data_IF_350341569116
#
_entry.id   IF_350341569116
#
_cell.length_a   1.000
_cell.length_b   1.000
_cell.length_c   1.000
_cell.angle_alpha   90.00
_cell.angle_beta   90.00
_cell.angle_gamma   90.00
#
_symmetry.space_group_name_H-M   'P 1'
#
loop_
_entity.id
_entity.type
_entity.pdbx_description
1 polymer ?
#
# COMPACT_ATOMS: atom_id res chain seq x y z
N UNK A 1 4.81 -26.32 3.45
CA UNK A 1 4.39 -24.99 2.27
C UNK A 1 5.58 -24.97 1.28
N UNK A 2 4.75 -24.20 0.36
CA UNK A 2 5.45 -24.90 -1.58
C UNK A 2 6.91 -23.92 -1.26
N UNK A 3 6.73 -22.96 -0.91
CA UNK A 3 8.19 -21.82 -0.71
C UNK A 3 8.19 -21.07 0.15
N UNK A 4 9.37 -20.90 0.81
CA UNK A 4 9.89 -20.01 1.79
C UNK A 4 10.85 -19.42 1.65
N UNK A 5 10.92 -18.29 1.81
CA UNK A 5 12.23 -17.46 1.65
C UNK A 5 13.67 -17.88 2.45
N UNK A 6 14.37 -18.26 1.60
CA UNK A 6 15.69 -18.72 2.18
C UNK A 6 16.80 -17.51 2.58
N UNK A 7 17.30 -16.57 3.67
CA UNK A 7 18.10 -15.56 3.69
C UNK A 7 19.13 -16.24 3.85
N UNK A 8 19.89 -16.22 2.48
CA UNK A 8 21.49 -16.81 2.67
C UNK A 8 22.70 -16.37 3.29
N UNK A 9 22.00 -15.12 3.78
CA UNK A 9 22.73 -13.91 4.45
C UNK A 9 23.31 -14.75 6.15
N UNK A 10 21.63 -14.63 6.49
CA UNK A 10 21.16 -15.47 7.93
C UNK A 10 21.99 -16.39 7.98
N UNK A 11 21.39 -17.09 7.51
CA UNK A 11 22.25 -18.78 7.04
C UNK A 11 23.58 -18.92 7.51
N UNK A 12 23.97 -18.15 6.46
CA UNK A 12 25.81 -18.25 6.39
C UNK A 12 26.12 -17.98 7.58
N UNK A 13 25.75 -16.97 8.17
CA UNK A 13 26.17 -16.64 9.46
C UNK A 13 26.12 -17.57 10.77
N UNK A 14 24.39 -17.77 10.97
CA UNK A 14 24.37 -19.09 11.88
C UNK A 14 24.94 -20.54 11.81
N UNK A 15 25.58 -20.83 10.41
CA UNK A 15 26.27 -21.99 10.85
C UNK A 15 27.55 -21.46 10.07
N UNK A 16 27.95 -20.21 10.16
CA UNK A 16 29.67 -20.59 9.79
C UNK A 16 30.86 -21.56 10.74
N UNK A 17 29.86 -21.96 11.89
CA UNK A 17 30.58 -23.04 12.80
C UNK A 17 30.55 -24.11 12.22
N UNK A 18 29.74 -24.57 11.33
CA UNK A 18 28.74 -26.39 11.64
C UNK A 18 30.31 -26.63 10.30
N UNK A 19 30.32 -27.63 10.91
CA UNK A 19 31.25 -28.96 9.72
C UNK A 19 30.11 -29.21 8.69
N UNK A 20 30.85 -29.78 7.72
CA UNK A 20 30.49 -30.29 6.27
C UNK A 20 29.22 -31.08 6.71
N UNK A 21 29.21 -32.19 7.61
CA UNK A 21 28.44 -32.84 7.99
C UNK A 21 27.43 -32.47 8.74
N UNK A 22 27.95 -31.76 9.42
CA UNK A 22 26.46 -30.79 10.42
C UNK A 22 25.65 -29.67 9.63
N UNK A 23 26.43 -29.13 8.79
CA UNK A 23 25.82 -28.16 8.02
C UNK A 23 24.45 -29.16 6.69
N UNK A 24 25.42 -30.21 6.50
CA UNK A 24 24.42 -31.08 5.91
C UNK A 24 23.31 -31.70 6.28
N UNK A 25 23.43 -32.09 7.93
CA UNK A 25 22.44 -32.77 8.56
C UNK A 25 21.27 -31.37 8.97
N UNK A 26 21.90 -29.81 9.37
CA UNK A 26 20.91 -28.97 9.54
C UNK A 26 19.87 -28.48 8.01
N UNK A 27 20.90 -28.66 7.26
CA UNK A 27 19.97 -28.36 5.73
C UNK A 27 18.69 -29.32 5.65
N UNK A 28 19.14 -30.35 5.70
CA UNK A 28 17.48 -31.65 5.72
C UNK A 28 16.82 -31.83 6.54
N UNK A 29 17.11 -31.38 7.78
CA UNK A 29 16.38 -31.11 8.97
C UNK A 29 15.41 -29.79 8.89
N UNK A 30 15.91 -28.61 8.42
CA UNK A 30 15.09 -27.62 8.11
C UNK A 30 13.94 -27.59 6.88
N UNK A 31 14.64 -28.39 6.03
CA UNK A 31 13.93 -28.51 4.39
C UNK A 31 12.43 -29.46 5.11
N UNK A 32 12.81 -30.41 5.80
CA UNK A 32 11.54 -31.74 6.56
C UNK A 32 10.91 -30.82 7.10
N UNK A 33 11.12 -29.40 8.25
CA UNK A 33 10.20 -29.00 8.83
C UNK A 33 9.33 -28.03 7.97
N UNK A 34 10.03 -27.34 6.84
CA UNK A 34 8.69 -26.24 6.10
C UNK A 34 7.84 -27.24 5.36
N UNK A 35 8.58 -28.56 4.61
CA UNK A 35 7.63 -29.37 3.98
C UNK A 35 6.62 -29.92 4.55
N UNK A 36 6.57 -30.11 5.81
CA UNK A 36 5.50 -31.01 6.87
C UNK A 36 4.87 -29.80 7.72
N UNK A 37 5.76 -28.92 8.03
CA UNK A 37 4.97 -27.64 8.44
C UNK A 37 4.68 -27.67 9.63
N UNK A 38 5.60 -28.94 10.56
CA UNK A 38 5.38 -29.90 12.34
C UNK A 38 6.57 -29.76 12.24
N UNK A 39 6.68 -30.12 13.79
CA UNK A 39 8.45 -30.54 14.40
C UNK A 39 8.67 -31.56 14.17
N UNK A 40 10.00 -32.30 14.29
CA UNK A 40 10.35 -32.95 14.10
C UNK A 40 10.53 -33.52 15.38
N UNK A 41 10.50 -35.21 15.15
CA UNK A 41 9.63 -36.43 15.97
C UNK A 41 10.55 -36.14 17.47
N UNK A 42 10.49 -36.41 18.33
CA UNK A 42 11.31 -36.30 19.26
C UNK A 42 12.32 -37.72 19.89
N UNK A 43 12.05 -38.48 18.75
CA UNK A 43 12.79 -39.81 18.99
C UNK A 43 13.84 -39.31 18.24
N UNK A 44 15.18 -39.69 18.34
CA UNK A 44 16.15 -39.27 17.60
C UNK A 44 16.40 -40.42 16.62
N UNK A 45 15.65 -41.32 16.84
CA UNK A 45 16.23 -42.58 15.68
C UNK A 45 14.92 -42.10 14.13
N UNK A 46 14.33 -41.40 14.69
CA UNK A 46 13.28 -41.38 13.69
C UNK A 46 13.93 -39.81 12.90
N UNK A 47 14.42 -39.42 13.80
CA UNK A 47 15.50 -38.10 13.18
C UNK A 47 16.36 -38.35 12.64
N UNK A 48 17.28 -39.19 12.55
CA UNK A 48 18.45 -39.78 12.19
C UNK A 48 17.83 -40.02 10.88
N UNK A 49 16.82 -40.70 10.86
CA UNK A 49 16.20 -41.75 9.61
C UNK A 49 16.04 -39.88 8.53
N UNK A 50 14.82 -39.39 9.08
CA UNK A 50 14.74 -38.24 8.35
C UNK A 50 16.05 -36.93 7.92
N UNK A 51 17.36 -37.07 8.76
CA UNK A 51 18.67 -36.51 8.31
C UNK A 51 19.50 -37.43 6.92
N UNK A 52 18.80 -38.80 7.33
CA UNK A 52 19.73 -39.65 6.45
C UNK A 52 20.93 -40.13 6.88
N UNK A 53 21.41 -40.05 8.37
CA UNK A 53 22.09 -40.44 9.07
C UNK A 53 22.34 -41.83 9.07
N UNK A 54 23.43 -42.19 8.84
CA UNK A 54 23.84 -43.93 8.82
C UNK A 54 24.90 -44.04 9.93
N UNK A 55 25.98 -43.55 9.64
CA UNK A 55 27.11 -43.20 10.23
C UNK A 55 27.16 -42.83 11.81
N UNK A 56 28.57 -43.37 12.21
CA UNK A 56 28.52 -42.69 13.58
C UNK A 56 28.62 -41.33 13.30
N UNK A 57 29.74 -40.69 12.64
CA UNK A 57 29.93 -39.22 12.61
C UNK A 57 28.57 -38.33 12.06
N UNK A 58 28.08 -39.29 11.18
CA UNK A 58 26.69 -38.13 11.00
C UNK A 58 26.11 -37.91 11.84
N UNK A 59 25.37 -39.25 12.32
CA UNK A 59 23.92 -39.07 13.98
C UNK A 59 24.92 -38.20 14.61
N UNK A 60 26.29 -38.19 15.30
CA UNK A 60 26.59 -37.22 15.76
C UNK A 60 26.55 -35.62 15.58
N UNK A 61 26.31 -35.87 14.44
CA UNK A 61 26.38 -33.96 13.62
C UNK A 61 24.95 -34.19 13.82
N UNK A 62 24.12 -34.69 13.47
CA UNK A 62 22.42 -34.46 13.97
C UNK A 62 22.31 -33.95 15.08
N UNK A 63 22.59 -34.45 16.55
CA UNK A 63 22.55 -34.26 17.50
C UNK A 63 23.03 -32.87 17.84
N UNK A 64 24.54 -32.54 17.75
CA UNK A 64 25.10 -31.16 17.73
C UNK A 64 23.96 -30.27 17.21
N UNK A 65 23.65 -30.80 16.02
CA UNK A 65 22.77 -29.86 15.31
C UNK A 65 20.92 -29.76 16.07
N UNK A 66 20.85 -30.58 16.44
CA UNK A 66 19.25 -30.73 17.32
C UNK A 66 20.00 -30.35 18.70
N UNK A 67 20.97 -30.39 18.95
CA UNK A 67 21.39 -29.74 20.16
C UNK A 67 21.37 -28.03 20.63
N UNK A 68 22.31 -27.44 19.57
CA UNK A 68 21.91 -26.14 19.46
C UNK A 68 21.30 -25.86 18.73
N UNK A 69 20.19 -25.99 17.73
CA UNK A 69 19.32 -24.84 16.94
C UNK A 69 17.79 -25.54 17.30
N UNK A 70 17.63 -26.97 17.91
CA UNK A 70 16.44 -26.81 18.20
C UNK A 70 16.06 -27.49 19.86
N UNK A 71 14.85 -26.89 19.92
CA UNK A 71 14.27 -27.06 21.54
C UNK A 71 13.78 -28.45 21.62
N UNK A 72 14.08 -29.44 22.29
CA UNK A 72 12.83 -30.75 22.57
C UNK A 72 11.71 -30.13 23.53
N UNK A 73 10.26 -30.01 22.72
CA UNK A 73 9.02 -29.83 23.42
C UNK A 73 8.38 -31.36 23.35
N UNK A 74 7.43 -31.47 24.32
CA UNK A 74 6.49 -32.30 24.26
C UNK A 74 5.98 -33.13 22.72
N UNK A 75 5.80 -32.44 22.00
CA UNK A 75 5.57 -32.59 20.57
C UNK A 75 6.62 -32.80 19.59
N UNK A 76 8.06 -32.51 19.87
CA UNK A 76 8.80 -32.95 19.15
C UNK A 76 10.28 -31.93 19.24
N UNK A 77 11.12 -31.79 18.25
CA UNK A 77 11.85 -31.09 18.47
C UNK A 77 11.40 -29.48 17.47
N UNK A 78 11.41 -28.55 18.02
CA UNK A 78 10.88 -27.53 17.32
C UNK A 78 12.30 -26.19 17.27
N UNK A 79 11.88 -25.71 15.94
CA UNK A 79 12.83 -24.72 15.78
C UNK A 79 12.32 -23.65 15.06
N UNK A 80 12.23 -22.49 16.05
CA UNK A 80 12.22 -20.85 16.37
C UNK A 80 11.76 -20.18 15.37
N UNK A 81 12.39 -20.32 14.07
CA UNK A 81 12.51 -19.78 13.11
C UNK A 81 11.64 -20.09 11.84
N UNK A 82 11.57 -21.54 11.77
CA UNK A 82 10.82 -21.97 11.24
C UNK A 82 9.49 -21.50 11.71
N UNK A 83 8.88 -22.12 12.90
CA UNK A 83 7.32 -21.88 13.57
C UNK A 83 6.80 -20.14 13.40
N UNK A 84 8.08 -19.22 13.30
CA UNK A 84 7.83 -17.92 13.41
C UNK A 84 7.14 -17.98 11.43
N UNK A 85 7.78 -17.86 10.53
CA UNK A 85 7.96 -18.22 9.54
C UNK A 85 6.48 -19.06 9.19
N UNK A 86 6.34 -20.51 9.78
CA UNK A 86 5.41 -20.83 9.49
C UNK A 86 3.71 -20.23 9.52
N UNK A 87 3.80 -19.20 10.95
CA UNK A 87 2.89 -18.96 11.81
C UNK A 87 2.51 -17.65 10.18
N UNK A 88 3.65 -16.89 10.27
CA UNK A 88 3.33 -15.87 9.31
C UNK A 88 2.52 -16.09 7.82
N UNK A 89 3.01 -17.34 7.21
CA UNK A 89 2.55 -17.87 6.38
C UNK A 89 0.93 -18.02 6.07
N UNK A 90 0.47 -19.05 7.42
CA UNK A 90 -0.59 -19.63 7.76
C UNK A 90 -2.11 -18.28 7.75
N UNK A 91 -1.21 -16.98 8.58
CA UNK A 91 -1.73 -16.19 8.90
C UNK A 91 -2.18 -15.53 7.45
N UNK A 92 -1.18 -14.88 6.64
CA UNK A 92 -1.52 -14.49 5.11
C UNK A 92 -2.31 -15.62 4.27
N UNK A 93 -2.51 -16.88 4.10
CA UNK A 93 -3.36 -17.59 3.77
C UNK A 93 -4.71 -17.52 4.31
N UNK A 94 -4.87 -17.48 5.22
CA UNK A 94 -6.39 -17.21 6.12
C UNK A 94 -7.33 -15.79 5.40
N UNK A 95 -6.13 -15.03 5.91
CA UNK A 95 -6.91 -13.40 5.14
C UNK A 95 -6.64 -14.08 3.60
N UNK A 96 -6.26 -14.28 2.91
CA UNK A 96 -6.13 -14.36 1.51
C UNK A 96 -7.99 -15.62 1.14
N UNK A 97 -7.90 -16.75 1.74
CA UNK A 97 -8.74 -17.61 1.69
C UNK A 97 -9.81 -16.61 1.96
N UNK A 98 -10.05 -16.14 3.12
CA UNK A 98 -11.63 -15.31 3.47
C UNK A 98 -11.71 -13.82 2.86
N UNK A 99 -10.97 -13.35 2.22
CA UNK A 99 -10.86 -12.67 0.56
C UNK A 99 -11.48 -13.48 -0.64
N UNK A 100 -11.25 -14.47 -0.86
CA UNK A 100 -11.52 -15.10 -2.13
C UNK A 100 -12.81 -15.37 -1.69
N UNK A 101 -13.27 -16.12 -0.56
CA UNK A 101 -14.69 -16.22 -0.17
C UNK A 101 -15.62 -14.98 0.21
N UNK A 102 -15.30 -14.16 0.59
CA UNK A 102 -15.82 -12.38 0.51
C UNK A 102 -16.34 -12.25 -1.03
N UNK A 103 -15.36 -12.31 -1.92
CA UNK A 103 -15.13 -12.48 -3.56
C UNK A 103 -16.56 -12.93 -3.88
N UNK A 104 -16.68 -14.50 -3.60
CA UNK A 104 -17.83 -15.12 -3.93
C UNK A 104 -18.47 -14.88 -3.49
N UNK A 105 -18.80 -14.68 -2.40
CA UNK A 105 -20.43 -14.40 -2.00
C UNK A 105 -20.50 -12.75 -2.54
N UNK A 106 -19.84 -11.79 -2.83
CA UNK A 106 -20.60 -10.77 -3.21
C UNK A 106 -20.82 -10.97 -4.90
N UNK A 107 -20.26 -11.93 -5.34
CA UNK A 107 -20.28 -12.38 -6.89
C UNK A 107 -21.92 -13.51 -6.60
N UNK A 108 -22.05 -13.64 -5.94
CA UNK A 108 -23.66 -14.62 -5.42
C UNK A 108 -24.50 -13.76 -5.22
N UNK A 109 -24.52 -13.04 -4.09
CA UNK A 109 -25.42 -11.77 -3.89
C UNK A 109 -25.79 -10.73 -5.77
N UNK A 110 -24.78 -10.49 -6.08
CA UNK A 110 -24.72 -10.13 -7.19
C UNK A 110 -25.96 -10.63 -8.86
N UNK A 111 -25.26 -12.31 -8.71
CA UNK A 111 -26.07 -13.24 -9.35
C UNK A 111 -27.85 -13.00 -8.76
N UNK A 112 -27.66 -13.54 -7.91
CA UNK A 112 -29.60 -13.39 -6.88
C UNK A 112 -30.11 -11.96 -6.93
N UNK A 113 -29.46 -10.90 -6.83
CA UNK A 113 -29.92 -9.69 -7.45
C UNK A 113 -30.27 -9.72 -8.74
N UNK A 114 -30.09 -10.05 -9.52
CA UNK A 114 -30.00 -9.96 -10.97
C UNK A 114 -30.92 -10.93 -11.36
N UNK A 115 -31.11 -11.96 -11.00
CA UNK A 115 -31.92 -13.18 -10.68
C UNK A 115 -33.34 -12.66 -10.37
N UNK A 116 -33.48 -11.75 -9.41
CA UNK A 116 -34.92 -11.31 -8.47
C UNK A 116 -35.39 -10.02 -9.52
N UNK A 117 -34.73 -9.72 -10.31
CA UNK A 117 -34.87 -8.14 -10.69
C UNK A 117 -35.43 -8.93 -12.35
N UNK A 118 -35.08 -9.75 -13.02
CA UNK A 118 -35.86 -10.67 -13.86
C UNK A 118 -37.04 -10.94 -13.87
N UNK A 119 -37.10 -11.61 -12.68
CA UNK A 119 -37.82 -12.53 -12.47
C UNK A 119 -39.24 -11.24 -12.17
N UNK A 120 -39.17 -10.15 -11.13
CA UNK A 120 -40.29 -8.96 -11.17
C UNK A 120 -40.29 -8.42 -12.30
N UNK A 121 -39.44 -8.30 -13.21
CA UNK A 121 -39.93 -7.65 -14.58
C UNK A 121 -40.86 -8.77 -15.51
N UNK A 122 -40.73 -9.78 -15.59
CA UNK A 122 -41.33 -11.29 -16.10
C UNK A 122 -42.73 -11.11 -15.31
N UNK A 123 -42.79 -10.74 -14.05
CA UNK A 123 -44.33 -10.50 -13.01
C UNK A 123 -45.00 -9.86 -13.82
N UNK A 124 -44.81 -8.33 -14.18
CA UNK A 124 -45.26 -7.25 -14.69
C UNK A 124 -45.17 -7.48 -16.41
N UNK A 125 -45.09 -8.66 -16.93
CA UNK A 125 -44.92 -8.82 -18.45
C UNK A 125 -43.78 -8.12 -19.30
N UNK A 126 -42.67 -7.40 -18.45
CA UNK A 126 -41.63 -7.13 -19.36
C UNK A 126 -40.67 -8.51 -19.45
N UNK A 127 -40.30 -8.40 -20.56
CA UNK A 127 -39.14 -9.63 -21.02
C UNK A 127 -37.92 -8.61 -21.51
N UNK A 128 -36.94 -8.52 -20.11
CA UNK A 128 -35.77 -7.96 -20.79
C UNK A 128 -34.59 -8.70 -21.29
N UNK A 129 -34.00 -8.40 -22.07
CA UNK A 129 -32.82 -8.81 -23.19
C UNK A 129 -32.05 -9.73 -21.91
N UNK A 130 -31.06 -10.82 -22.60
CA UNK A 130 -30.62 -11.84 -21.51
C UNK A 130 -29.25 -11.33 -20.51
N UNK A 131 -28.67 -10.21 -21.94
CA UNK A 131 -27.32 -9.68 -21.26
C UNK A 131 -27.34 -8.13 -21.43
N UNK A 132 -28.84 -7.75 -20.54
CA UNK A 132 -29.11 -6.22 -20.03
C UNK A 132 -28.26 -6.42 -18.78
N UNK A 133 -27.95 -5.09 -18.70
CA UNK A 133 -26.69 -4.76 -17.58
C UNK A 133 -28.12 -4.32 -15.84
N UNK A 134 -27.37 -5.06 -14.69
CA UNK A 134 -28.72 -5.13 -13.65
C UNK A 134 -28.88 -3.44 -13.16
N UNK A 135 -28.49 -2.40 -13.78
CA UNK A 135 -28.68 -0.84 -13.59
C UNK A 135 -29.67 -0.49 -14.15
N UNK A 136 -29.81 -1.23 -15.70
CA UNK A 136 -30.63 -1.35 -16.60
C UNK A 136 -32.33 -1.94 -16.60
N UNK A 137 -32.07 -3.38 -16.01
CA UNK A 137 -32.96 -3.90 -15.37
C UNK A 137 -33.72 -3.21 -14.19
N UNK A 138 -32.75 -2.86 -13.17
CA UNK A 138 -33.55 -1.50 -12.12
C UNK A 138 -34.56 -0.21 -12.68
N UNK A 139 -33.66 0.47 -13.50
CA UNK A 139 -34.31 1.12 -14.47
C UNK A 139 -35.79 1.23 -14.91
N UNK A 140 -35.51 -0.21 -15.86
CA UNK A 140 -36.92 -1.03 -16.49
C UNK A 140 -37.87 -1.25 -15.27
N UNK A 141 -37.41 -1.91 -14.26
CA UNK A 141 -39.02 -2.13 -13.38
C UNK A 141 -39.28 -1.10 -12.43
N UNK A 142 -38.31 0.37 -12.52
CA UNK A 142 -38.69 1.19 -11.90
C UNK A 142 -39.60 2.12 -12.81
N UNK A 143 -39.99 2.08 -13.95
CA UNK A 143 -40.83 2.89 -14.70
C UNK A 143 -41.57 1.76 -15.03
N UNK A 144 -41.22 0.51 -14.86
CA UNK A 144 -43.14 -0.13 -14.98
C UNK A 144 -43.58 -0.51 -13.76
N UNK A 145 -43.13 -0.13 -12.87
CA UNK A 145 -43.51 -0.10 -11.31
C UNK A 145 -44.28 1.43 -10.90
N UNK A 146 -43.41 2.16 -11.57
CA UNK A 146 -44.45 4.06 -11.61
C UNK A 146 -45.57 4.17 -12.29
N UNK A 147 -45.73 3.24 -13.56
CA UNK A 147 -46.47 3.27 -14.44
C UNK A 147 -48.23 2.60 -14.46
N UNK A 148 -48.28 2.29 -13.10
CA UNK A 148 -49.04 1.84 -12.25
C UNK A 148 -50.12 2.77 -11.09
N UNK A 149 -49.43 3.42 -10.76
CA UNK A 149 -50.16 4.78 -9.53
C UNK A 149 -50.81 6.15 -10.46
N UNK A 150 -51.10 5.79 -11.05
CA UNK A 150 -52.36 6.82 -11.20
C UNK A 150 -53.87 6.88 -10.43
N UNK A 151 -53.41 6.40 -9.13
CA UNK A 151 -54.92 7.35 -8.24
C UNK A 151 -53.85 8.40 -7.43
N UNK A 152 -54.51 9.88 -6.68
CA UNK A 152 -54.75 10.59 -5.86
C UNK A 152 -54.09 9.96 -4.89
N UNK A 153 -53.13 9.84 -4.16
CA UNK A 153 -53.19 9.67 -2.92
C UNK A 153 -52.21 11.14 -1.98
N UNK A 154 -52.87 11.74 -1.21
CA UNK A 154 -52.18 12.16 -0.38
C UNK A 154 -51.31 12.27 0.40
N UNK A 155 -50.23 12.99 0.44
CA UNK A 155 -49.10 12.95 0.92
C UNK A 155 -48.98 12.40 2.21
N UNK A 156 -48.39 11.60 2.35
CA UNK A 156 -47.83 10.93 3.34
C UNK A 156 -46.23 10.41 3.56
N UNK A 157 -45.47 10.94 4.39
CA UNK A 157 -44.10 11.34 4.93
C UNK A 157 -43.55 10.02 4.61
N UNK A 158 -42.85 9.66 3.77
CA UNK A 158 -41.57 8.41 3.46
C UNK A 158 -40.34 8.96 3.52
N UNK A 159 -39.75 8.24 4.68
CA UNK A 159 -38.54 8.17 4.60
C UNK A 159 -37.61 8.05 3.52
N UNK A 160 -36.25 8.97 3.67
CA UNK A 160 -35.44 8.81 2.52
C UNK A 160 -35.08 7.38 2.57
N UNK A 161 -35.01 6.87 0.91
CA UNK A 161 -34.56 6.09 0.40
C UNK A 161 -33.16 6.15 0.04
N UNK A 162 -32.46 4.85 1.35
CA UNK A 162 -30.60 4.84 1.29
C UNK A 162 -30.50 4.33 0.65
N UNK A 163 -29.54 4.62 -0.27
CA UNK A 163 -28.80 4.32 -1.16
C UNK A 163 -28.19 2.93 -0.65
N UNK A 164 -28.23 1.30 -1.07
CA UNK A 164 -27.34 0.95 -0.79
C UNK A 164 -26.00 1.22 -0.94
N UNK A 165 -25.41 1.45 -0.28
CA UNK A 165 -24.18 1.50 0.15
C UNK A 165 -23.40 0.86 1.26
N UNK A 166 -23.55 0.22 1.61
CA UNK A 166 -23.94 -0.40 3.50
C UNK A 166 -22.61 -1.37 3.49
N UNK A 167 -21.74 -0.85 3.23
CA UNK A 167 -20.61 -1.45 3.99
C UNK A 167 -20.82 -1.37 5.70
N UNK A 168 -21.22 -2.73 5.98
CA UNK A 168 -21.90 -2.85 7.59
C UNK A 168 -19.95 -2.72 8.25
N UNK A 169 -20.08 -1.34 8.84
CA UNK A 169 -19.43 -1.22 9.87
C UNK A 169 -20.10 0.24 10.76
N UNK A 170 -20.85 -0.46 11.92
CA UNK A 170 -21.16 0.14 12.73
C UNK A 170 -19.76 1.04 13.37
N UNK A 171 -19.65 2.21 13.65
CA UNK A 171 -18.30 2.71 14.56
C UNK A 171 -19.02 2.62 16.28
N UNK A 172 -18.84 1.42 17.11
CA UNK A 172 -19.60 1.56 18.05
C UNK A 172 -17.97 2.36 19.03
N UNK A 173 -18.47 3.54 19.67
CA UNK A 173 -17.38 3.99 20.52
C UNK A 173 -17.43 3.45 21.94
N UNK A 174 -16.83 2.34 21.85
CA UNK A 174 -16.26 1.72 23.20
C UNK A 174 -15.00 2.49 23.82
N UNK A 175 -15.96 3.20 24.80
CA UNK A 175 -15.22 3.82 26.04
C UNK A 175 -14.81 2.47 27.05
N UNK A 176 -13.51 2.27 27.01
CA UNK A 176 -12.86 1.51 28.22
C UNK A 176 -11.66 1.80 28.67
N UNK A 177 -11.42 2.55 29.75
CA UNK A 177 -10.53 2.43 30.24
C UNK A 177 -9.28 1.80 30.28
N UNK A 178 -7.96 2.34 30.60
CA UNK A 178 -7.01 1.80 30.54
C UNK A 178 -6.68 1.53 31.97
N UNK A 179 -6.47 0.04 32.63
CA UNK A 179 -5.23 -0.79 33.34
C UNK A 179 -4.16 -1.26 32.99
N UNK A 180 -2.85 -0.42 32.49
CA UNK A 180 -1.53 -1.06 32.96
C UNK A 180 -1.47 -2.70 32.81
N UNK A 181 -0.67 -2.82 31.23
CA UNK A 181 1.06 -3.10 31.50
C UNK A 181 1.12 -3.44 29.94
N UNK A 182 1.32 -2.39 29.37
CA UNK A 182 2.21 -2.50 27.90
C UNK A 182 3.48 -0.66 28.05
N UNK A 183 4.47 -0.95 28.54
CA UNK A 183 5.19 0.42 28.01
C UNK A 183 5.20 1.14 26.48
N UNK A 184 4.80 2.14 26.72
CA UNK A 184 4.14 3.10 25.37
C UNK A 184 5.57 2.65 24.06
N UNK A 185 5.34 2.21 22.99
CA UNK A 185 6.26 2.66 22.06
C UNK A 185 5.59 3.31 21.47
N UNK A 186 7.07 5.15 21.14
CA UNK A 186 6.59 6.10 21.11
C UNK A 186 5.64 6.15 19.91
N UNK A 187 4.83 6.98 19.47
CA UNK A 187 4.20 7.46 18.27
C UNK A 187 5.29 7.19 16.77
N UNK A 188 4.92 6.36 15.57
CA UNK A 188 5.99 6.46 14.43
C UNK A 188 6.80 7.70 14.46
N UNK A 189 7.49 8.27 14.50
CA UNK A 189 7.86 9.59 14.47
C UNK A 189 8.21 9.62 12.79
N UNK A 190 7.94 11.08 12.21
CA UNK A 190 7.72 10.79 10.71
C UNK A 190 9.58 10.90 10.85
N UNK A 191 9.81 10.11 9.68
CA UNK A 191 11.05 9.60 8.95
C UNK A 191 12.22 11.23 9.40
N UNK A 192 13.27 11.64 10.00
CA UNK A 192 13.99 12.93 9.90
C UNK A 192 13.70 13.16 8.35
N UNK A 193 13.94 14.27 8.19
CA UNK A 193 13.94 14.83 7.00
C UNK A 193 12.33 14.78 6.09
N UNK A 194 11.55 13.67 6.76
CA UNK A 194 10.33 13.76 5.86
C UNK A 194 9.47 14.80 5.37
N UNK A 195 9.42 15.77 6.53
CA UNK A 195 8.61 17.11 6.83
C UNK A 195 9.34 17.85 5.75
N UNK A 196 10.70 17.85 5.12
CA UNK A 196 11.30 18.69 4.33
C UNK A 196 10.92 18.48 2.99
N UNK A 197 10.74 17.07 2.50
CA UNK A 197 11.05 16.08 1.09
C UNK A 197 8.87 16.45 1.20
N UNK A 198 8.10 16.95 2.16
CA UNK A 198 6.77 16.67 2.21
C UNK A 198 6.10 17.96 1.71
N UNK A 199 6.75 18.74 2.35
CA UNK A 199 6.68 20.80 1.77
C UNK A 199 7.10 20.48 0.60
N UNK A 200 8.28 20.45 0.11
CA UNK A 200 9.20 20.48 -1.23
C UNK A 200 8.27 20.11 -2.16
N UNK A 201 7.50 18.85 -1.95
CA UNK A 201 6.79 17.95 -3.25
C UNK A 201 5.25 18.67 -3.31
N UNK A 202 5.39 18.95 -5.05
CA UNK A 202 3.96 19.99 -5.62
C UNK A 202 2.59 19.00 -5.14
N UNK A 203 2.95 17.79 -5.46
CA UNK A 203 1.80 16.75 -5.24
C UNK A 203 1.60 16.61 -4.10
N UNK A 204 0.22 16.78 -3.37
CA UNK A 204 0.54 16.22 -1.67
C UNK A 204 -0.32 15.42 -1.75
N UNK A 205 -0.69 14.31 -1.90
CA UNK A 205 -1.47 12.77 -2.58
C UNK A 205 -0.97 11.55 -1.34
N UNK A 206 -1.53 11.11 -0.55
CA UNK A 206 -1.16 9.63 -0.16
C UNK A 206 -0.58 9.66 0.71
N UNK A 207 -0.14 10.63 1.64
CA UNK A 207 0.74 10.85 2.84
C UNK A 207 1.32 9.67 3.48
N UNK A 208 0.13 8.34 3.92
CA UNK A 208 0.76 7.38 4.32
C UNK A 208 1.61 6.22 3.35
N UNK A 209 1.31 6.18 2.58
CA UNK A 209 2.39 5.67 1.02
C UNK A 209 3.50 6.43 0.94
N UNK A 210 3.66 7.87 0.81
CA UNK A 210 4.92 8.52 0.61
C UNK A 210 5.78 8.16 1.68
N UNK A 211 5.40 8.11 3.56
CA UNK A 211 6.11 7.77 4.59
C UNK A 211 6.80 6.47 4.62
N UNK A 212 6.22 5.61 3.87
CA UNK A 212 6.02 4.09 3.58
C UNK A 212 7.50 4.26 2.74
N UNK A 213 6.87 4.50 1.38
CA UNK A 213 7.88 5.16 0.59
C UNK A 213 9.40 5.37 1.05
N UNK A 214 9.54 6.58 1.98
CA UNK A 214 10.57 7.51 2.26
C UNK A 214 11.33 6.72 3.01
N UNK A 215 11.19 5.79 3.98
CA UNK A 215 11.39 4.92 5.31
C UNK A 215 12.14 3.46 4.28
N UNK A 216 11.51 3.44 3.21
CA UNK A 216 12.05 1.85 2.50
C UNK A 216 13.33 2.72 1.58
N UNK A 217 13.14 3.93 0.71
CA UNK A 217 14.04 4.54 -0.21
C UNK A 217 15.51 4.54 0.74
N UNK A 218 15.40 4.94 2.21
CA UNK A 218 17.04 5.06 2.70
C UNK A 218 18.19 5.90 2.25
N UNK A 219 17.17 7.12 1.87
CA UNK A 219 18.11 8.27 1.55
C UNK A 219 19.15 8.54 2.44
N UNK A 220 19.99 7.51 2.55
CA UNK A 220 21.43 8.08 3.79
C UNK A 220 21.97 9.00 3.24
N UNK A 221 21.85 10.22 3.35
CA UNK A 221 22.94 11.56 3.13
C UNK A 221 22.30 12.25 2.08
N UNK A 222 21.19 11.53 1.28
CA UNK A 222 20.78 11.97 -0.69
C UNK A 222 19.46 12.87 -0.26
N UNK A 223 19.15 13.07 1.02
CA UNK A 223 18.09 13.80 0.68
C UNK A 223 18.34 15.64 0.50
N UNK A 224 19.62 15.79 0.51
CA UNK A 224 19.55 17.32 -0.02
C UNK A 224 19.35 17.62 -1.47
N UNK A 225 20.10 16.19 -2.31
CA UNK A 225 19.70 15.84 -3.81
C UNK A 225 18.44 15.66 -4.50
N UNK A 226 17.80 15.09 -3.45
CA UNK A 226 16.55 14.85 -3.72
C UNK A 226 15.65 15.89 -3.61
N UNK A 227 16.21 16.85 -2.89
CA UNK A 227 15.38 18.46 -2.58
C UNK A 227 15.01 19.46 -3.60
N UNK A 228 16.81 18.91 -4.53
CA UNK A 228 17.43 19.92 -4.91
C UNK A 228 16.21 19.11 -6.95
N UNK A 229 16.53 18.30 -6.55
CA UNK A 229 16.08 17.55 -7.85
C UNK A 229 14.33 17.91 -7.70
N UNK A 230 13.62 17.96 -7.18
CA UNK A 230 12.20 18.26 -6.90
C UNK A 230 11.86 19.78 -6.93
N UNK A 231 13.07 20.67 -6.54
CA UNK A 231 13.00 22.08 -6.80
C UNK A 231 13.37 22.31 -8.37
N UNK A 232 14.40 21.51 -9.04
CA UNK A 232 14.88 21.82 -10.59
C UNK A 232 13.46 21.29 -11.33
N UNK A 233 12.58 20.02 -11.04
CA UNK A 233 11.57 19.06 -11.37
C UNK A 233 10.41 20.19 -11.49
N UNK A 234 9.97 20.45 -10.20
CA UNK A 234 9.08 21.58 -10.19
C UNK A 234 8.89 23.10 -11.15
N UNK A 235 10.32 23.61 -11.11
CA UNK A 235 10.43 24.57 -12.09
C UNK A 235 10.60 24.09 -13.75
N UNK A 236 10.45 23.11 -13.68
CA UNK A 236 9.98 22.37 -15.28
C UNK A 236 9.12 22.65 -16.29
N UNK A 237 8.78 22.98 -17.30
CA UNK A 237 7.66 22.59 -18.15
C UNK A 237 7.01 21.72 -17.91
N UNK A 238 7.54 19.98 -17.75
CA UNK A 238 6.61 19.01 -17.67
C UNK A 238 6.07 18.93 -16.60
N UNK A 239 5.98 19.76 -15.23
CA UNK A 239 5.57 19.41 -14.35
C UNK A 239 4.88 20.36 -14.09
N UNK A 240 4.90 21.77 -14.49
CA UNK A 240 3.79 23.14 -14.53
C UNK A 240 3.17 22.91 -15.58
N UNK A 241 3.17 22.17 -16.92
CA UNK A 241 2.16 22.20 -17.83
C UNK A 241 0.45 21.49 -17.32
N UNK A 242 -0.51 22.08 -17.47
CA UNK A 242 -1.76 21.38 -17.17
C UNK A 242 -1.68 21.22 -15.78
N UNK A 243 -1.54 22.16 -14.86
CA UNK A 243 -1.61 21.99 -13.18
C UNK A 243 -1.06 21.12 -12.70
N UNK A 244 0.04 20.57 -13.64
CA UNK A 244 0.77 19.18 -12.71
C UNK A 244 -0.03 17.79 -13.13
N UNK A 245 -0.74 17.83 -14.14
CA UNK A 245 -1.15 15.95 -14.32
C UNK A 245 -0.07 15.68 -14.88
N UNK A 246 1.46 15.49 -14.99
CA UNK A 246 1.75 14.89 -15.05
C UNK A 246 2.85 14.29 -13.88
N UNK A 247 2.57 15.10 -12.54
CA UNK A 247 3.47 15.48 -11.46
C UNK A 247 3.23 13.40 -10.84
N UNK A 248 4.23 12.67 -10.98
CA UNK A 248 4.09 11.74 -10.13
C UNK A 248 3.49 11.79 -8.42
N UNK A 249 2.77 10.80 -7.94
CA UNK A 249 2.77 10.27 -6.80
C UNK A 249 3.99 10.49 -6.01
N UNK A 250 4.26 11.03 -4.75
CA UNK A 250 5.55 11.24 -3.83
C UNK A 250 5.50 9.96 -3.93
N UNK A 251 5.41 8.54 -3.29
CA UNK A 251 5.53 7.51 -2.92
C UNK A 251 6.03 6.81 -4.41
N UNK A 252 5.30 7.10 -5.82
CA UNK A 252 6.25 6.60 -6.83
C UNK A 252 7.33 7.20 -7.35
N UNK A 253 7.59 8.63 -6.80
CA UNK A 253 8.95 9.38 -7.44
C UNK A 253 9.80 8.78 -6.09
N UNK A 254 9.62 8.59 -5.02
CA UNK A 254 10.82 7.77 -4.20
C UNK A 254 11.19 6.38 -4.73
N UNK A 255 9.78 5.40 -4.78
CA UNK A 255 10.14 3.84 -5.28
C UNK A 255 10.94 3.62 -6.22
N UNK A 256 10.61 4.58 -7.50
CA UNK A 256 11.33 4.67 -8.86
C UNK A 256 13.00 5.39 -8.76
N UNK A 257 13.22 5.98 -7.72
CA UNK A 257 14.33 6.63 -7.37
C UNK A 257 14.45 7.82 -8.38
N UNK A 258 13.46 8.32 -8.81
CA UNK A 258 13.51 9.26 -9.88
C UNK A 258 14.07 10.27 -10.19
N UNK A 259 14.77 10.89 -8.71
CA UNK A 259 16.11 11.88 -8.51
C UNK A 259 17.59 11.10 -9.46
N UNK A 260 17.08 10.13 -9.57
CA UNK A 260 18.59 9.62 -10.48
C UNK A 260 18.50 9.69 -12.18
N UNK A 261 17.34 10.41 -12.90
CA UNK A 261 17.03 10.03 -14.01
C UNK A 261 17.68 11.25 -14.38
N UNK A 262 18.74 11.04 -15.25
CA UNK A 262 20.13 11.57 -16.08
C UNK A 262 19.14 13.15 -16.20
N UNK A 263 19.68 14.40 -15.57
CA UNK A 263 19.58 15.78 -15.85
C UNK A 263 19.42 15.75 -17.41
N UNK A 264 18.52 17.12 -17.90
CA UNK A 264 18.69 17.37 -19.07
C UNK A 264 19.98 18.49 -19.35
N UNK A 265 20.71 18.32 -20.17
CA UNK A 265 21.94 18.84 -20.75
C UNK A 265 21.50 20.65 -20.64
N UNK A 266 22.24 21.37 -19.70
CA UNK A 266 22.24 22.90 -19.23
C UNK A 266 22.34 23.82 -20.75
N UNK A 267 23.00 23.11 -21.45
CA UNK A 267 23.53 23.38 -23.10
C UNK A 267 22.17 23.64 -23.62
N UNK A 268 21.25 23.20 -23.70
CA UNK A 268 19.74 22.87 -24.22
C UNK A 268 18.60 23.25 -23.69
N UNK A 269 19.14 24.32 -22.32
CA UNK A 269 17.87 25.02 -21.38
C UNK A 269 17.38 26.51 -22.68
N UNK A 270 15.72 25.99 -22.90
CA UNK A 270 15.25 26.92 -23.24
C UNK A 270 14.89 28.32 -22.30
N UNK A 271 15.15 29.24 -23.02
CA UNK A 271 14.85 30.79 -22.54
C UNK A 271 13.66 30.57 -22.06
N UNK A 272 13.91 30.85 -20.15
CA UNK A 272 12.78 31.09 -19.20
C UNK A 272 11.93 31.81 -19.76
N UNK A 273 10.55 30.71 -19.65
CA UNK A 273 8.92 31.30 -20.38
C UNK A 273 8.73 32.51 -19.62
N UNK A 274 8.78 33.94 -19.50
CA UNK A 274 8.42 35.13 -19.07
C UNK A 274 6.90 35.17 -18.29
N UNK A 275 6.19 33.88 -18.24
CA UNK A 275 4.85 33.61 -17.68
C UNK A 275 4.93 32.63 -17.10
N UNK A 276 6.30 32.04 -16.88
CA UNK A 276 6.17 30.55 -15.91
C UNK A 276 6.23 31.15 -14.41
N UNK A 277 5.55 30.60 -13.26
CA UNK A 277 5.54 30.98 -12.23
C UNK A 277 6.78 31.37 -11.35
N UNK A 278 7.67 30.35 -11.20
CA UNK A 278 9.13 30.52 -10.84
C UNK A 278 9.26 32.36 -11.21
N UNK A 279 9.14 32.53 -12.93
CA UNK A 279 9.46 33.85 -13.46
C UNK A 279 8.43 34.87 -12.84
N UNK A 280 6.88 34.83 -12.55
CA UNK A 280 6.70 35.79 -11.75
C UNK A 280 6.80 36.19 -10.44
N UNK A 281 6.89 35.17 -9.53
CA UNK A 281 7.05 35.35 -8.58
C UNK A 281 8.67 35.96 -8.08
N UNK A 282 9.38 35.62 -8.90
CA UNK A 282 11.23 36.11 -8.99
C UNK A 282 11.01 37.98 -9.31
N UNK A 283 9.87 38.03 -10.51
CA UNK A 283 10.00 39.55 -10.51
C UNK A 283 9.05 40.24 -9.52
N UNK A 284 8.17 39.60 -8.96
CA UNK A 284 7.38 40.08 -8.23
C UNK A 284 8.18 40.35 -6.56
N UNK A 285 8.97 39.58 -6.47
CA UNK A 285 10.52 40.00 -4.95
C UNK A 285 11.07 40.88 -5.85
N UNK A 286 11.43 41.06 -6.92
CA UNK A 286 12.45 42.69 -7.86
C UNK A 286 11.15 43.23 -7.14
N UNK A 287 10.20 43.65 -7.43
CA UNK A 287 9.40 44.51 -7.50
C UNK A 287 9.07 44.51 -6.13
N UNK A 288 9.11 44.46 -5.29
CA UNK A 288 9.42 44.68 -3.55
C UNK A 288 7.99 44.02 -3.16
N UNK A 289 7.19 42.79 -3.55
CA UNK A 289 6.31 41.85 -3.20
C UNK A 289 6.72 41.13 -2.84
N UNK A 290 5.86 40.81 -1.38
CA UNK A 290 6.20 39.23 -0.54
C UNK A 290 6.29 38.07 -1.12
N UNK A 291 7.00 37.07 -1.19
CA UNK A 291 6.59 35.88 -2.07
C UNK A 291 4.92 35.14 -1.61
N UNK A 292 4.26 34.70 -2.79
CA UNK A 292 2.82 34.76 -3.02
C UNK A 292 2.63 33.37 -1.62
N UNK A 293 1.56 33.75 -0.67
CA UNK A 293 1.36 32.83 0.62
C UNK A 293 0.28 32.19 0.60
N UNK A 294 0.24 31.13 -0.63
CA UNK A 294 -1.30 30.69 -1.55
C UNK A 294 -2.68 31.11 -0.36
N UNK A 295 -2.77 31.67 0.48
CA UNK A 295 -3.65 32.32 1.23
C UNK A 295 -4.78 33.05 -0.43
N UNK A 296 -3.75 34.21 -1.06
CA UNK A 296 -4.43 34.90 -2.18
C UNK A 296 -4.30 34.24 -3.33
N UNK A 297 -5.50 34.33 -3.89
CA UNK A 297 -5.84 33.71 -5.36
C UNK A 297 -4.40 33.98 -6.41
N UNK A 298 -3.80 33.10 -7.30
CA UNK A 298 -2.86 33.29 -7.89
C UNK A 298 -2.66 34.00 -8.96
N UNK A 299 -3.91 34.23 -9.50
CA UNK A 299 -4.03 34.98 -10.69
C UNK A 299 -4.39 36.59 -9.73
N UNK A 300 -4.81 36.51 -9.16
CA UNK A 300 -4.88 37.99 -8.29
C UNK A 300 -3.26 38.33 -7.95
N UNK A 301 -2.34 37.28 -7.33
CA UNK A 301 -1.16 38.01 -7.27
C UNK A 301 -0.11 37.94 -8.50
N UNK A 302 -0.25 36.91 -9.51
CA UNK A 302 0.21 37.38 -11.02
C UNK A 302 -0.53 38.74 -11.53
N UNK A 303 -1.59 38.75 -11.58
CA UNK A 303 -1.80 40.18 -12.25
C UNK A 303 -1.26 41.57 -11.46
N UNK A 304 -1.13 41.87 -10.26
CA UNK A 304 -0.48 42.23 -9.23
C UNK A 304 0.98 42.74 -9.60
N UNK A 305 1.90 41.54 -10.03
CA UNK A 305 3.05 41.76 -10.37
C UNK A 305 3.57 42.31 -11.60
N UNK A 306 2.03 41.82 -12.44
CA UNK A 306 2.20 41.98 -14.18
C UNK A 306 2.01 43.98 -14.16
N UNK A 307 0.82 44.39 -13.76
CA UNK A 307 0.38 45.78 -13.37
C UNK A 307 1.78 46.49 -12.91
N UNK A 308 2.73 46.02 -11.87
CA UNK A 308 3.77 46.53 -11.50
C UNK A 308 5.08 46.93 -12.59
N UNK A 309 4.97 46.00 -13.11
CA UNK A 309 5.99 45.64 -14.21
C UNK A 309 5.86 46.43 -15.44
N UNK A 310 4.13 46.67 -15.87
CA UNK A 310 4.21 47.56 -16.62
C UNK A 310 4.31 48.88 -16.57
N UNK A 311 3.94 49.43 -15.15
CA UNK A 311 3.93 50.36 -14.27
C UNK A 311 5.68 51.17 -14.57
N UNK A 312 6.75 50.43 -14.15
CA UNK A 312 8.19 50.62 -14.04
C UNK A 312 8.85 50.76 -15.62
N UNK A 313 7.55 49.95 -16.49
CA UNK A 313 8.35 50.54 -18.09
C UNK A 313 7.75 51.66 -18.83
N UNK A 314 6.95 52.31 -18.08
CA UNK A 314 6.20 52.88 -18.64
C UNK A 314 6.54 54.66 -17.88
N UNK A 315 7.17 54.69 -16.63
CA UNK A 315 7.32 55.88 -16.07
C UNK A 315 9.13 56.05 -15.88
#
# INVERSE_FOLDING_TARGET
>A
MNYYEHHLGDYAKDTTSLSMLEEGAYRRLIDVYYAKELPLPGELAKVFKIARAISKPEKSAVQSVLDEFFTLTPDGYRHKRCDEEIERYQISQEGADAKRENDKLRQERARERRKALFEQLRSHGVVAPWDAKTHELEAHLSRVTSTHQSQPVTRDEHEPVTRDNTANQTPIPRHQTPNTNNTPKPPPSTPDGFDSFWSAYPKKVGKPAAIKAFRAAKLNGHLPEVLADIDGKSRSESWSKNGGQFIPNPATYLNQRRWEDMAPDPSKAPALDPNSRGAIEAAGIALGLDPWDQIEQWDTYRNRVRGLQNAAKNG
#
